data_IF_403877547321
#
_entry.id   IF_403877547321
#
_cell.length_a   1.000
_cell.length_b   1.000
_cell.length_c   1.000
_cell.angle_alpha   90.00
_cell.angle_beta   90.00
_cell.angle_gamma   90.00
#
_symmetry.space_group_name_H-M   'P 1'
#
loop_
_entity.id
_entity.type
_entity.pdbx_description
1 polymer ?
#
# COMPACT_ATOMS: atom_id res chain seq x y z
N UNK A 1 -4.67 5.45 23.76
CA UNK A 1 -5.45 4.12 23.43
C UNK A 1 -4.46 3.04 22.94
N UNK A 2 -4.92 2.28 23.54
CA UNK A 2 -4.58 1.10 23.31
C UNK A 2 -4.14 0.69 21.86
N UNK A 3 -3.27 0.23 21.21
CA UNK A 3 -2.93 -0.04 19.97
C UNK A 3 -4.19 -1.47 18.99
N UNK A 4 -4.78 -1.87 20.40
CA UNK A 4 -5.87 -3.39 20.52
C UNK A 4 -6.88 -2.55 20.06
N UNK A 5 -7.22 -1.71 20.82
CA UNK A 5 -8.52 -0.91 20.64
C UNK A 5 -9.04 -0.05 19.06
N UNK A 6 -7.94 0.44 18.89
CA UNK A 6 -7.96 1.34 17.45
C UNK A 6 -8.07 0.18 15.95
N UNK A 7 -7.29 -1.07 16.69
CA UNK A 7 -7.48 -2.21 15.57
C UNK A 7 -9.05 -2.43 15.54
N UNK A 8 -9.53 -2.95 16.44
CA UNK A 8 -11.00 -3.47 16.50
C UNK A 8 -11.92 -2.31 16.00
N UNK A 9 -11.54 -0.97 16.32
CA UNK A 9 -12.30 0.16 15.86
C UNK A 9 -12.20 0.16 14.20
N UNK A 10 -10.98 0.17 13.96
CA UNK A 10 -10.79 -0.26 12.59
C UNK A 10 -11.60 -1.47 11.83
N UNK A 11 -11.10 -2.52 12.42
CA UNK A 11 -12.15 -3.47 11.75
C UNK A 11 -13.51 -3.78 11.82
N UNK A 12 -14.18 -3.58 12.86
CA UNK A 12 -15.95 -2.99 13.20
C UNK A 12 -15.45 -1.78 11.31
N UNK A 13 -15.54 -1.48 10.83
CA UNK A 13 -15.38 -0.13 9.99
C UNK A 13 -15.12 -1.12 8.81
N UNK A 14 -14.16 -1.42 9.10
CA UNK A 14 -13.58 -2.26 7.81
C UNK A 14 -14.70 -3.57 6.83
N UNK A 15 -14.42 -3.38 5.28
CA UNK A 15 -14.72 -4.17 4.67
C UNK A 15 -14.55 -5.93 4.37
N UNK A 16 -15.11 -6.72 4.11
CA UNK A 16 -14.13 -8.17 3.82
C UNK A 16 -14.73 -7.82 2.04
N UNK A 17 -14.37 -9.03 1.09
CA UNK A 17 -14.49 -8.86 0.08
C UNK A 17 -15.87 -8.97 -0.59
N UNK A 18 -16.99 -9.10 0.32
CA UNK A 18 -18.33 -9.23 -0.36
C UNK A 18 -18.88 -7.73 0.23
N UNK A 19 -18.40 -6.50 0.75
CA UNK A 19 -18.72 -5.34 0.30
C UNK A 19 -17.88 -4.65 -0.28
N UNK A 20 -16.98 -4.90 -1.45
CA UNK A 20 -16.06 -4.53 -2.74
C UNK A 20 -17.25 -4.56 -3.73
N UNK A 21 -17.05 -3.56 -4.08
CA UNK A 21 -17.81 -3.20 -5.64
C UNK A 21 -17.19 -3.35 -6.81
N UNK A 22 -15.85 -2.89 -6.21
CA UNK A 22 -15.07 -3.00 -7.48
C UNK A 22 -14.34 -3.97 -8.36
N UNK A 23 -14.27 -4.44 -9.43
CA UNK A 23 -13.82 -5.89 -9.59
C UNK A 23 -12.31 -5.72 -9.65
N UNK A 24 -11.56 -5.07 -9.89
CA UNK A 24 -10.44 -4.47 -9.50
C UNK A 24 -9.79 -4.94 -8.21
N UNK A 25 -10.11 -4.09 -7.35
CA UNK A 25 -9.96 -4.41 -5.96
C UNK A 25 -10.63 -6.04 -5.02
N UNK A 26 -11.78 -6.34 -5.93
CA UNK A 26 -12.29 -7.84 -5.28
C UNK A 26 -11.51 -8.86 -5.57
N UNK A 27 -10.42 -8.64 -6.82
CA UNK A 27 -9.77 -9.44 -7.28
C UNK A 27 -8.07 -9.49 -6.63
N UNK A 28 -7.50 -8.26 -6.07
CA UNK A 28 -6.93 -8.14 -5.59
C UNK A 28 -7.19 -8.60 -4.16
N UNK A 29 -8.46 -8.25 -3.21
CA UNK A 29 -8.53 -9.42 -1.88
C UNK A 29 -8.35 -10.74 -1.89
N UNK A 30 -9.22 -10.80 -2.91
CA UNK A 30 -9.46 -12.16 -2.64
C UNK A 30 -8.46 -12.76 -3.34
N UNK A 31 -7.61 -13.09 -4.58
CA UNK A 31 -6.38 -13.33 -4.98
C UNK A 31 -4.90 -12.97 -4.65
N UNK A 32 -4.98 -11.60 -4.22
CA UNK A 32 -3.82 -11.28 -3.57
C UNK A 32 -4.04 -11.31 -1.56
N UNK A 33 -4.70 -10.53 -1.87
CA UNK A 33 -4.45 -10.47 0.22
C UNK A 33 -4.62 -12.10 0.95
N UNK A 34 -5.94 -12.25 0.45
CA UNK A 34 -6.73 -13.33 1.49
C UNK A 34 -5.72 -14.76 0.78
N UNK A 35 -4.75 -14.89 0.10
CA UNK A 35 -4.01 -16.16 0.16
C UNK A 35 -3.29 -15.87 1.18
N UNK A 36 -3.24 -17.89 1.59
CA UNK A 36 -2.91 -18.16 2.94
C UNK A 36 -1.39 -18.42 2.89
N UNK A 37 -0.56 -17.76 1.72
CA UNK A 37 0.54 -17.83 2.27
C UNK A 37 1.11 -16.85 3.04
N UNK A 38 1.95 -17.26 3.69
CA UNK A 38 3.00 -15.25 4.55
C UNK A 38 4.54 -15.96 4.67
N UNK A 39 4.40 -15.17 3.87
CA UNK A 39 6.18 -14.64 3.48
C UNK A 39 7.10 -13.82 4.67
N UNK A 40 6.62 -13.41 5.59
CA UNK A 40 7.30 -12.87 6.69
C UNK A 40 6.16 -12.51 8.22
N UNK A 41 7.00 -12.49 8.70
CA UNK A 41 6.46 -12.70 10.86
C UNK A 41 5.42 -11.00 10.71
N UNK A 42 6.50 -9.93 9.80
CA UNK A 42 6.05 -8.50 10.02
C UNK A 42 4.49 -8.35 8.86
N UNK A 43 3.65 -7.94 9.72
CA UNK A 43 1.79 -8.08 9.37
C UNK A 43 1.94 -7.08 7.95
N UNK A 44 2.68 -5.88 8.09
CA UNK A 44 2.98 -4.78 7.03
C UNK A 44 3.66 -5.38 5.78
N UNK A 45 4.74 -5.51 5.91
CA UNK A 45 5.75 -6.92 5.42
C UNK A 45 5.27 -7.69 4.34
N UNK A 46 4.97 -8.18 5.06
CA UNK A 46 3.57 -9.57 4.60
C UNK A 46 2.96 -9.10 3.56
N UNK A 47 2.20 -8.26 4.04
CA UNK A 47 1.10 -7.50 3.07
C UNK A 47 1.63 -7.08 1.67
N UNK A 48 2.93 -6.52 1.80
CA UNK A 48 3.50 -5.51 0.74
C UNK A 48 4.28 -7.03 -0.09
N UNK A 49 4.64 -8.03 0.29
CA UNK A 49 5.13 -8.96 -0.31
C UNK A 49 3.86 -9.78 -0.87
N UNK A 50 2.71 -9.47 -0.96
CA UNK A 50 1.29 -9.98 -1.59
C UNK A 50 0.94 -9.64 -2.39
N UNK A 51 1.64 -7.73 -2.46
CA UNK A 51 0.73 -7.06 -3.28
C UNK A 51 2.02 -7.28 -4.79
N UNK A 52 3.57 -7.52 -4.00
CA UNK A 52 4.37 -7.62 -5.13
C UNK A 52 3.68 -8.85 -6.33
N UNK A 53 3.45 -10.00 -5.55
CA UNK A 53 3.05 -11.70 -5.84
C UNK A 53 2.06 -11.12 -6.70
N UNK A 54 0.76 -10.45 -6.20
CA UNK A 54 -0.40 -9.99 -6.59
C UNK A 54 -0.04 -9.50 -8.00
N UNK A 55 0.43 -7.96 -8.10
CA UNK A 55 0.79 -7.36 -9.09
C UNK A 55 2.08 -7.65 -10.17
N UNK A 56 2.73 -8.28 -9.98
CA UNK A 56 3.99 -8.50 -10.48
C UNK A 56 4.48 -7.77 -10.99
N UNK A 57 5.13 -6.73 -11.01
CA UNK A 57 6.15 -5.38 -10.97
C UNK A 57 7.24 -5.67 -11.10
N UNK A 58 7.42 -5.11 -12.65
CA UNK A 58 8.76 -5.06 -12.98
C UNK A 58 10.18 -4.89 -12.10
N UNK A 59 9.72 -3.25 -11.31
CA UNK A 59 10.49 -2.55 -10.59
C UNK A 59 10.25 -2.20 -9.84
N UNK A 60 11.01 -2.02 -8.56
CA UNK A 60 10.32 -1.53 -7.27
C UNK A 60 11.28 -0.41 -6.33
N UNK A 61 10.75 0.72 -6.17
CA UNK A 61 12.03 1.73 -5.92
C UNK A 61 11.63 2.09 -4.32
N UNK A 62 12.50 2.20 -3.26
CA UNK A 62 12.43 2.84 -2.27
C UNK A 62 12.28 4.49 -1.83
N UNK A 63 11.81 4.54 -1.11
CA UNK A 63 11.83 6.13 -0.75
C UNK A 63 13.17 5.99 -0.15
N UNK A 64 13.91 5.60 1.31
CA UNK A 64 14.33 5.05 1.30
C UNK A 64 15.82 3.97 1.61
N UNK A 65 16.82 4.15 1.28
CA UNK A 65 17.65 3.27 0.80
C UNK A 65 17.86 2.00 2.30
N UNK A 66 16.89 1.20 1.91
CA UNK A 66 16.90 0.19 3.17
C UNK A 66 17.59 -1.74 2.68
N UNK A 67 19.07 -1.86 2.40
CA UNK A 67 19.51 -3.04 1.76
C UNK A 67 18.69 -4.25 2.25
N UNK A 68 18.60 -4.11 3.72
CA UNK A 68 18.35 -5.38 4.41
C UNK A 68 16.49 -5.74 3.52
N UNK A 69 15.81 -5.16 3.08
CA UNK A 69 14.44 -5.56 3.15
C UNK A 69 14.81 -5.85 1.25
N UNK A 70 15.63 -4.91 0.65
CA UNK A 70 16.43 -4.97 -0.96
C UNK A 70 16.53 -6.34 -0.62
N UNK A 71 17.36 -7.12 -0.14
CA UNK A 71 17.68 -8.46 -0.12
C UNK A 71 16.94 -9.40 0.26
N UNK A 72 15.79 -9.34 0.87
CA UNK A 72 14.69 -9.71 1.47
C UNK A 72 13.70 -10.16 0.21
N UNK A 73 13.28 -8.79 -0.29
CA UNK A 73 12.56 -8.73 -1.68
C UNK A 73 12.99 -9.60 -3.05
N UNK A 74 14.46 -9.46 -2.88
CA UNK A 74 15.12 -9.75 -4.19
C UNK A 74 15.56 -10.94 -3.88
N UNK A 75 15.63 -11.78 -2.77
CA UNK A 75 15.63 -13.61 -2.09
C UNK A 75 14.03 -14.00 -2.78
N UNK A 76 13.22 -13.11 -2.82
CA UNK A 76 11.67 -13.68 -2.47
C UNK A 76 11.37 -13.85 -4.49
N UNK A 77 11.70 -12.89 -4.72
CA UNK A 77 11.17 -12.15 -6.56
C UNK A 77 12.25 -11.66 -7.03
N UNK A 78 13.62 -12.79 -7.49
CA UNK A 78 14.57 -12.73 -7.98
C UNK A 78 14.80 -11.91 -9.01
N UNK A 79 13.52 -11.48 -10.11
CA UNK A 79 13.39 -11.61 -11.81
C UNK A 79 12.84 -9.63 -11.45
N UNK A 80 12.74 -9.31 -9.98
CA UNK A 80 12.46 -8.01 -9.95
C UNK A 80 14.01 -6.69 -9.81
N UNK A 81 13.84 -5.76 -10.16
CA UNK A 81 15.01 -4.68 -10.94
C UNK A 81 14.60 -3.42 -9.54
N UNK A 82 15.51 -2.98 -9.03
CA UNK A 82 15.23 -1.66 -8.03
C UNK A 82 15.88 -0.29 -9.22
N UNK A 83 15.74 -0.23 -10.43
CA UNK A 83 15.95 0.79 -11.53
C UNK A 83 14.62 1.05 -11.43
N UNK A 84 14.91 2.75 -11.65
CA UNK A 84 13.38 3.67 -12.52
C UNK A 84 13.23 3.27 -14.05
N UNK A 85 11.99 3.37 -14.34
CA UNK A 85 11.02 3.96 -13.54
C UNK A 85 10.50 2.89 -12.89
N UNK A 86 9.59 2.88 -11.64
CA UNK A 86 9.16 2.18 -10.91
C UNK A 86 8.00 1.72 -11.09
N UNK A 87 7.36 0.33 -10.86
CA UNK A 87 6.18 0.16 -10.91
C UNK A 87 5.20 0.08 -9.81
N UNK A 88 6.09 0.02 -8.90
CA UNK A 88 5.81 0.03 -7.29
C UNK A 88 6.85 0.89 -6.32
N UNK A 89 6.55 2.03 -5.96
CA UNK A 89 7.02 2.50 -4.74
C UNK A 89 6.51 2.69 -3.25
N UNK A 90 7.78 2.03 -2.74
CA UNK A 90 7.91 1.49 -1.41
C UNK A 90 7.91 2.61 -0.11
N UNK A 91 7.08 2.98 0.69
CA UNK A 91 7.61 3.83 1.73
C UNK A 91 7.40 3.59 2.68
N UNK A 92 8.19 3.03 4.33
CA UNK A 92 8.25 2.31 5.09
C UNK A 92 7.33 3.12 6.20
N UNK A 93 7.09 4.41 5.95
CA UNK A 93 6.25 5.49 7.23
C UNK A 93 5.65 6.57 6.44
N UNK A 94 4.67 7.44 7.03
CA UNK A 94 4.23 8.94 6.80
C UNK A 94 4.64 9.60 7.70
N UNK A 95 5.77 10.32 7.54
CA UNK A 95 6.59 11.52 8.61
C UNK A 95 6.24 12.46 8.12
N UNK A 96 6.71 12.96 6.89
CA UNK A 96 6.73 14.64 6.67
C UNK A 96 5.59 14.87 5.43
N UNK A 97 5.08 16.06 5.45
CA UNK A 97 4.12 16.73 4.22
C UNK A 97 4.89 16.28 2.69
N UNK A 98 6.19 16.80 2.87
CA UNK A 98 6.52 16.50 1.71
C UNK A 98 6.44 15.18 0.70
N UNK A 99 6.56 14.54 1.71
CA UNK A 99 6.61 13.03 0.91
C UNK A 99 5.00 12.92 0.21
N UNK A 100 4.06 13.99 0.52
CA UNK A 100 2.56 13.66 -0.18
C UNK A 100 3.28 14.82 -1.86
N UNK A 101 4.05 15.91 -1.62
CA UNK A 101 4.35 16.01 -3.13
C UNK A 101 5.13 14.99 -3.70
N UNK A 102 5.73 14.29 -3.16
CA UNK A 102 6.64 13.41 -4.12
C UNK A 102 5.54 12.20 -4.34
N UNK A 103 4.76 11.95 -4.29
CA UNK A 103 4.03 10.78 -4.15
C UNK A 103 2.76 11.18 -5.52
N UNK A 104 2.75 12.87 -5.12
CA UNK A 104 1.88 13.41 -6.60
C UNK A 104 2.93 13.12 -7.49
N UNK A 105 4.15 13.82 -7.69
CA UNK A 105 5.14 13.86 -8.53
C UNK A 105 5.01 12.57 -8.87
N UNK A 106 5.16 11.50 -8.45
CA UNK A 106 5.49 9.91 -9.17
C UNK A 106 3.73 9.50 -9.58
N UNK A 107 2.94 9.55 -8.92
CA UNK A 107 1.81 9.91 -9.80
C UNK A 107 1.54 10.36 -10.67
N UNK A 108 1.83 11.33 -11.12
CA UNK A 108 2.41 11.91 -12.40
C UNK A 108 2.86 11.63 -13.75
N UNK A 109 3.88 11.37 -13.46
CA UNK A 109 5.00 10.21 -13.98
C UNK A 109 4.47 9.26 -14.73
N UNK A 110 3.81 8.34 -13.54
CA UNK A 110 3.61 7.03 -13.60
C UNK A 110 2.45 7.15 -13.29
N UNK A 111 1.00 7.19 -13.85
CA UNK A 111 0.04 7.10 -13.95
C UNK A 111 -0.49 5.60 -13.74
N UNK A 112 0.02 4.54 -14.27
CA UNK A 112 -0.11 3.51 -13.60
C UNK A 112 0.56 2.75 -12.85
N UNK A 113 1.75 3.86 -11.93
CA UNK A 113 2.31 2.96 -10.77
C UNK A 113 1.39 2.99 -9.73
N UNK A 114 1.64 2.39 -8.25
CA UNK A 114 1.49 1.90 -7.19
C UNK A 114 2.18 2.32 -5.97
N UNK A 115 2.06 3.11 -5.17
CA UNK A 115 2.18 3.87 -3.95
C UNK A 115 2.29 2.47 -2.91
N UNK A 116 3.11 1.87 -1.94
CA UNK A 116 2.90 0.96 -0.85
C UNK A 116 3.45 1.65 0.22
N UNK A 117 2.70 2.10 1.41
CA UNK A 117 3.14 2.65 2.58
C UNK A 117 2.84 1.59 3.33
N UNK A 118 3.71 1.03 4.03
CA UNK A 118 3.92 0.40 5.64
C UNK A 118 3.53 1.21 6.63
N UNK A 119 3.05 0.37 7.98
CA UNK A 119 2.88 1.46 8.94
C UNK A 119 2.10 2.89 8.79
N UNK A 120 0.74 2.63 8.30
CA UNK A 120 0.14 3.97 8.10
C UNK A 120 -0.47 4.43 9.49
N UNK A 121 -0.26 3.63 10.21
CA UNK A 121 -0.53 4.20 11.72
C UNK A 121 0.65 3.71 13.27
N UNK A 122 1.11 3.93 13.02
CA UNK A 122 2.84 3.76 13.62
C UNK A 122 2.40 4.56 14.35
N UNK A 123 1.90 6.05 14.40
CA UNK A 123 1.97 6.63 15.25
C UNK A 123 0.50 7.87 14.73
N UNK A 124 0.28 8.90 15.55
CA UNK A 124 -0.90 9.84 15.05
C UNK A 124 -0.81 10.65 13.85
N UNK A 125 0.76 10.86 14.23
CA UNK A 125 0.82 11.96 12.58
C UNK A 125 0.94 10.70 11.90
N UNK A 126 1.73 9.97 11.28
CA UNK A 126 1.52 9.07 10.39
C UNK A 126 -0.13 8.45 10.03
N UNK A 127 -0.69 8.59 10.91
CA UNK A 127 -2.41 8.43 10.54
C UNK A 127 -2.80 9.70 9.83
N UNK A 128 -2.82 11.09 10.30
CA UNK A 128 -3.04 12.35 10.33
C UNK A 128 -3.05 12.64 8.62
N UNK A 129 -1.24 12.08 7.97
CA UNK A 129 -0.68 12.20 6.97
C UNK A 129 -1.31 11.48 6.03
N UNK A 130 -1.54 9.55 6.08
CA UNK A 130 -2.76 8.68 5.56
C UNK A 130 -3.92 9.64 5.29
N UNK A 131 -4.85 10.12 6.24
CA UNK A 131 -6.09 10.32 6.02
C UNK A 131 -6.05 11.95 4.91
N UNK A 132 -4.93 12.87 5.04
CA UNK A 132 -4.92 13.47 4.47
C UNK A 132 -4.31 13.23 2.86
N UNK A 133 -3.56 12.16 2.33
CA UNK A 133 -3.41 11.26 1.38
C UNK A 133 -4.60 10.93 0.61
N UNK A 134 -5.67 10.11 1.44
CA UNK A 134 -6.02 9.35 0.75
C UNK A 134 -7.29 10.58 0.23
N UNK A 135 -7.75 12.22 0.90
CA UNK A 135 -8.58 13.01 0.12
C UNK A 135 -7.84 13.81 -1.06
N UNK A 136 -6.44 13.72 -1.47
CA UNK A 136 -5.52 14.48 -1.73
C UNK A 136 -6.16 13.95 -3.14
N UNK A 137 -6.17 14.82 -4.08
CA UNK A 137 -6.50 14.76 -5.40
C UNK A 137 -5.74 14.25 -6.51
N UNK A 138 -4.85 14.09 -6.87
CA UNK A 138 -4.35 12.69 -7.58
C UNK A 138 -4.43 11.28 -6.98
N UNK A 139 -4.77 11.36 -5.92
CA UNK A 139 -5.58 9.44 -5.44
C UNK A 139 -6.23 9.36 -6.18
N UNK A 140 -6.91 8.52 -6.82
CA UNK A 140 -8.20 7.61 -7.56
C UNK A 140 -8.68 6.63 -6.57
N UNK A 141 -7.67 5.95 -6.23
CA UNK A 141 -7.91 5.04 -5.34
C UNK A 141 -7.27 4.36 -4.21
N UNK A 142 -7.77 4.56 -3.12
CA UNK A 142 -6.76 4.27 -1.82
C UNK A 142 -7.79 2.78 -1.11
N UNK A 143 -6.58 1.96 -0.68
CA UNK A 143 -6.41 0.77 0.28
C UNK A 143 -6.18 0.83 1.69
N UNK A 144 -6.86 0.72 2.52
CA UNK A 144 -6.39 1.01 3.84
C UNK A 144 -6.70 -0.59 4.39
N UNK A 145 -5.32 -0.98 4.66
CA UNK A 145 -5.30 -2.01 5.18
C UNK A 145 -4.73 -2.46 6.92
N UNK A 146 -4.78 -1.21 7.63
CA UNK A 146 -5.01 -0.72 8.86
C UNK A 146 -3.09 -0.97 9.13
N UNK A 147 -2.06 -1.80 8.46
CA UNK A 147 -0.93 -2.55 8.58
C UNK A 147 -0.10 -1.61 7.35
N UNK A 148 -0.85 -1.54 6.63
CA UNK A 148 -0.35 -0.73 5.44
C UNK A 148 -1.30 -0.18 4.33
N UNK A 149 -0.80 0.63 3.36
CA UNK A 149 -2.02 1.35 2.10
C UNK A 149 -1.26 1.52 1.11
N UNK A 150 -2.35 1.07 0.03
CA UNK A 150 -2.13 1.18 -1.02
C UNK A 150 -2.67 2.65 -1.85
N UNK A 151 -2.04 2.96 -2.80
CA UNK A 151 -2.51 4.10 -3.59
C UNK A 151 -2.35 3.84 -5.27
N UNK A 152 -3.73 4.22 -5.70
CA UNK A 152 -3.22 4.54 -7.01
C UNK A 152 -4.23 5.64 -7.84
N UNK A 153 -3.84 5.89 -8.98
CA UNK A 153 -3.73 7.19 -9.66
C UNK A 153 -3.99 7.20 -10.95
N UNK A 154 -4.47 6.33 -11.61
CA UNK A 154 -5.25 6.03 -12.85
C UNK A 154 -6.55 6.60 -12.73
N UNK A 155 -6.72 7.74 -13.47
CA UNK A 155 -7.65 8.60 -13.71
C UNK A 155 -8.91 8.52 -14.34
N UNK A 156 -8.84 6.95 -15.40
CA UNK A 156 -10.14 6.62 -15.36
C UNK A 156 -11.11 6.10 -14.46
N UNK A 157 -10.30 5.36 -13.85
CA UNK A 157 -11.09 5.18 -12.00
C UNK A 157 -12.03 5.82 -11.32
N UNK A 158 -13.33 5.42 -10.72
CA UNK A 158 -14.10 6.24 -9.93
C UNK A 158 -12.93 6.61 -8.96
N UNK A 159 -13.14 7.68 -8.30
CA UNK A 159 -12.37 7.77 -6.86
C UNK A 159 -13.42 7.27 -5.52
N UNK A 160 -12.45 5.78 -5.50
CA UNK A 160 -12.92 4.95 -4.41
C UNK A 160 -11.69 4.95 -3.03
N UNK A 161 -12.70 4.75 -2.07
CA UNK A 161 -11.70 4.37 -1.06
C UNK A 161 -12.23 3.09 0.05
N UNK A 162 -11.58 2.21 -0.03
CA UNK A 162 -11.68 1.25 0.67
C UNK A 162 -10.48 0.64 1.85
N UNK A 163 -11.59 0.55 3.12
CA UNK A 163 -11.06 0.01 4.15
C UNK A 163 -11.01 -1.77 3.95
N UNK A 164 -10.29 -2.29 4.04
CA UNK A 164 -9.83 -3.90 4.06
C UNK A 164 -9.68 -4.54 5.32
N UNK A 165 -10.38 -5.63 5.37
CA UNK A 165 -10.13 -6.45 7.18
C UNK A 165 -9.08 -7.76 6.51
N UNK A 166 -8.25 -8.04 7.19
CA UNK A 166 -6.74 -8.64 6.91
C UNK A 166 -6.86 -9.39 7.94
#
# INVERSE_FOLDING_TARGET
MSGTIQYLKFWFKATNQHGIHSPFIYRFVTKGLYIKHKYCRSKSLNIFFKCISYFKPNSIGFEEENELLKNKVKNEFPSLSFKAPYDIKYYETLVTESQISDMANYGEQQPKGIIYISDIRKNKSSKELWNKLVLADFVMVSVDMYFGGLLFFHKTQAREHFRIRI
#
